data_IF_210538534129
#
_entry.id   IF_210538534129
#
_cell.length_a   1.000
_cell.length_b   1.000
_cell.length_c   1.000
_cell.angle_alpha   90.00
_cell.angle_beta   90.00
_cell.angle_gamma   90.00
#
_symmetry.space_group_name_H-M   'P 1'
#
loop_
_entity.id
_entity.type
_entity.pdbx_description
1 polymer ?
#
# COMPACT_ATOMS: atom_id res chain seq x y z
N UNK A 1 6.58 3.32 -1.97
CA UNK A 1 5.89 2.71 -0.50
C UNK A 1 4.97 3.77 -0.28
N UNK A 2 5.23 5.12 0.28
CA UNK A 2 4.60 6.00 1.28
C UNK A 2 3.37 6.34 0.15
N UNK A 3 3.29 6.49 -0.84
CA UNK A 3 2.26 6.77 -1.76
C UNK A 3 1.39 5.39 -1.63
N UNK A 4 1.78 4.37 -1.72
CA UNK A 4 0.58 3.65 -1.51
C UNK A 4 -0.33 3.34 -0.56
N UNK A 5 0.66 3.55 0.83
CA UNK A 5 0.67 3.36 2.00
C UNK A 5 -0.67 4.85 2.33
N UNK A 6 -0.56 5.78 1.73
CA UNK A 6 -1.23 6.58 2.15
C UNK A 6 -2.71 6.88 0.76
N UNK A 7 -2.34 5.94 0.01
CA UNK A 7 -3.82 6.11 -1.14
C UNK A 7 -4.68 5.04 -0.59
N UNK A 8 -3.98 3.95 -0.12
CA UNK A 8 -4.79 3.24 0.81
C UNK A 8 -5.42 3.07 1.83
N UNK A 9 -4.85 3.98 2.61
CA UNK A 9 -5.21 4.44 4.04
C UNK A 9 -4.72 3.92 5.01
N UNK A 10 -3.34 2.92 5.00
CA UNK A 10 -2.83 1.85 5.44
C UNK A 10 -2.07 2.54 6.62
N UNK A 11 -1.71 1.99 7.60
CA UNK A 11 -1.07 2.68 9.03
C UNK A 11 0.83 2.49 8.68
N UNK A 12 1.10 1.55 7.64
CA UNK A 12 2.08 1.63 7.61
C UNK A 12 3.41 0.99 8.72
N UNK A 13 2.67 -0.21 9.48
CA UNK A 13 3.88 -0.54 10.32
C UNK A 13 3.76 -2.29 10.11
N UNK A 14 3.35 -2.90 9.19
CA UNK A 14 4.08 -4.19 8.95
C UNK A 14 5.11 -3.81 7.38
N UNK A 15 5.53 -5.53 7.30
CA UNK A 15 6.41 -5.56 6.30
C UNK A 15 6.15 -5.36 4.59
N UNK A 16 6.89 -4.60 3.99
CA UNK A 16 6.67 -5.16 2.92
C UNK A 16 7.73 -4.79 1.84
N UNK A 17 7.25 -5.33 0.55
CA UNK A 17 8.52 -5.30 -0.63
C UNK A 17 7.72 -5.59 -2.15
N UNK A 18 8.82 -4.77 -2.66
CA UNK A 18 8.41 -4.68 -4.09
C UNK A 18 9.32 -5.80 -4.71
N UNK A 19 8.52 -7.02 -5.22
CA UNK A 19 9.22 -8.02 -5.84
C UNK A 19 9.10 -7.32 -7.69
N UNK A 20 10.40 -7.87 -8.70
CA UNK A 20 10.33 -7.85 -10.00
C UNK A 20 11.33 -9.18 -10.05
N UNK A 21 11.73 -9.33 -11.15
CA UNK A 21 12.31 -10.27 -12.00
C UNK A 21 13.07 -9.87 -12.76
N UNK A 22 14.51 -9.50 -13.10
CA UNK A 22 15.26 -9.29 -13.92
C UNK A 22 15.36 -10.19 -14.82
N UNK A 23 15.32 -10.21 -16.34
CA UNK A 23 15.16 -10.96 -17.33
C UNK A 23 17.02 -11.69 -17.58
N UNK A 24 17.55 -10.99 -17.15
CA UNK A 24 18.89 -11.90 -16.91
C UNK A 24 19.01 -12.98 -15.78
N UNK A 25 18.18 -12.55 -14.30
CA UNK A 25 18.49 -13.43 -13.52
C UNK A 25 17.52 -14.20 -13.21
N UNK A 26 18.03 -15.55 -12.61
CA UNK A 26 16.80 -16.64 -12.51
C UNK A 26 16.13 -16.76 -11.60
N UNK A 27 16.27 -15.79 -10.09
CA UNK A 27 15.71 -15.41 -8.86
C UNK A 27 15.40 -13.91 -8.98
N UNK A 28 14.24 -13.67 -8.45
CA UNK A 28 13.61 -12.57 -8.25
C UNK A 28 14.59 -11.50 -6.53
N UNK A 29 14.17 -10.23 -7.25
CA UNK A 29 15.02 -9.41 -6.07
C UNK A 29 13.63 -8.95 -5.60
N UNK A 30 13.85 -8.57 -4.33
CA UNK A 30 13.18 -7.86 -3.34
C UNK A 30 13.91 -6.31 -3.70
N UNK A 31 12.96 -5.37 -2.99
CA UNK A 31 13.07 -4.28 -2.40
C UNK A 31 12.14 -3.53 -1.40
N UNK A 32 12.89 -3.30 -0.26
CA UNK A 32 12.06 -3.27 0.88
C UNK A 32 12.75 -2.64 1.72
N UNK A 33 12.33 -3.63 3.39
CA UNK A 33 13.18 -3.26 4.52
C UNK A 33 14.39 -4.24 4.37
N UNK A 34 15.69 -4.67 4.72
CA UNK A 34 16.38 -5.55 4.67
C UNK A 34 16.29 -6.06 6.18
N UNK A 35 16.28 -7.48 6.41
CA UNK A 35 16.26 -7.94 7.80
C UNK A 35 16.78 -9.23 7.91
N UNK A 36 17.08 -9.95 9.06
CA UNK A 36 17.91 -11.15 8.77
C UNK A 36 17.10 -11.90 7.59
N UNK A 37 18.01 -12.59 7.39
CA UNK A 37 18.12 -13.49 6.02
C UNK A 37 16.94 -14.74 6.34
N UNK A 38 15.55 -14.44 6.71
CA UNK A 38 14.78 -15.71 6.59
C UNK A 38 14.86 -16.58 5.17
N UNK A 39 14.70 -15.56 4.21
CA UNK A 39 14.28 -15.97 3.01
C UNK A 39 16.08 -15.97 1.49
N UNK A 40 16.18 -17.21 1.05
CA UNK A 40 17.19 -16.66 0.36
C UNK A 40 17.28 -15.95 -1.13
N UNK A 41 16.38 -15.04 -0.72
CA UNK A 41 16.12 -13.50 -1.94
C UNK A 41 16.60 -12.38 -0.74
N UNK A 42 17.33 -11.95 -2.11
CA UNK A 42 18.38 -10.65 -2.08
C UNK A 42 16.91 -9.53 -1.70
N UNK A 43 17.01 -8.93 -0.37
CA UNK A 43 16.10 -7.64 -0.09
C UNK A 43 17.42 -6.01 -0.30
N UNK A 44 17.17 -5.04 -1.41
CA UNK A 44 17.55 -4.05 -1.57
C UNK A 44 16.80 -2.93 -0.26
N UNK A 45 17.75 -1.98 0.47
CA UNK A 45 16.80 -1.34 0.91
C UNK A 45 16.08 -0.52 -0.08
N UNK A 46 14.54 -0.10 0.17
CA UNK A 46 13.59 0.43 -0.39
C UNK A 46 13.98 1.99 -0.78
N UNK A 47 14.55 2.66 0.46
CA UNK A 47 15.24 3.61 0.17
C UNK A 47 16.37 4.10 -0.67
N UNK A 48 17.08 3.26 -0.96
CA UNK A 48 17.88 3.41 -1.80
C UNK A 48 17.81 3.55 -3.62
N UNK A 49 16.49 3.03 -3.64
CA UNK A 49 15.95 1.99 -5.25
C UNK A 49 15.42 3.20 -5.91
N UNK A 50 15.72 3.96 -6.79
CA UNK A 50 14.91 4.59 -7.60
C UNK A 50 14.18 4.17 -8.60
N UNK A 51 12.54 4.55 -8.45
CA UNK A 51 11.61 3.97 -9.27
C UNK A 51 11.96 4.04 -10.81
N UNK A 52 12.71 4.78 -11.25
CA UNK A 52 13.11 5.10 -12.22
C UNK A 52 14.06 4.08 -13.36
N UNK A 53 14.53 3.24 -12.19
CA UNK A 53 15.44 2.27 -12.88
C UNK A 53 14.86 1.14 -13.13
N UNK A 54 13.24 0.82 -12.96
CA UNK A 54 12.54 -0.13 -12.74
C UNK A 54 11.56 -0.07 -14.19
N UNK A 55 10.99 1.64 -14.09
CA UNK A 55 10.00 2.22 -15.06
C UNK A 55 10.43 2.90 -16.31
N UNK A 56 11.26 1.98 -17.03
CA UNK A 56 11.28 2.61 -18.49
C UNK A 56 10.37 3.00 -19.42
N UNK A 57 9.44 1.90 -19.80
CA UNK A 57 8.67 1.87 -20.33
C UNK A 57 7.46 1.57 -20.12
N UNK A 58 6.47 2.02 -20.88
CA UNK A 58 4.89 1.44 -20.56
C UNK A 58 4.68 -0.08 -20.73
N UNK A 59 4.11 -0.23 -19.51
CA UNK A 59 3.31 -1.69 -19.58
C UNK A 59 4.12 -2.07 -18.85
N UNK A 60 5.27 -2.21 -18.12
CA UNK A 60 6.15 -2.37 -17.37
C UNK A 60 5.35 -2.63 -15.57
N UNK A 61 5.09 -3.76 -15.18
CA UNK A 61 4.46 -4.33 -14.22
C UNK A 61 5.56 -5.00 -12.68
N UNK A 62 5.45 -4.18 -11.39
CA UNK A 62 6.59 -4.26 -10.57
C UNK A 62 5.25 -4.77 -9.31
N UNK A 63 5.21 -5.69 -8.78
CA UNK A 63 4.59 -6.67 -8.03
C UNK A 63 4.83 -5.83 -6.78
N UNK A 64 3.66 -5.28 -5.88
CA UNK A 64 4.03 -4.36 -4.39
C UNK A 64 2.93 -5.45 -3.30
N UNK A 65 4.38 -6.28 -2.35
CA UNK A 65 3.44 -6.98 -1.15
C UNK A 65 3.51 -6.19 -0.24
N UNK A 66 2.47 -5.91 0.83
CA UNK A 66 2.32 -5.67 2.12
C UNK A 66 1.72 -6.32 2.88
N UNK A 67 1.98 -6.45 4.22
CA UNK A 67 1.67 -7.04 5.41
C UNK A 67 2.07 -9.09 4.56
N UNK A 68 3.06 -9.28 5.30
CA UNK A 68 3.70 -10.22 5.23
C UNK A 68 2.44 -11.81 5.46
N UNK A 69 1.75 -11.08 7.28
CA UNK A 69 0.48 -12.19 7.16
C UNK A 69 -0.54 -11.64 6.52
N UNK A 70 -1.01 -10.97 6.46
CA UNK A 70 -2.19 -10.54 5.69
C UNK A 70 -2.01 -11.27 3.67
N UNK A 71 -0.62 -10.47 3.40
CA UNK A 71 -0.32 -10.68 2.42
C UNK A 71 -1.29 -10.41 1.32
N UNK A 72 -1.07 -8.74 1.34
CA UNK A 72 -1.73 -7.98 0.07
C UNK A 72 -0.85 -7.64 -0.68
N UNK A 73 -1.53 -8.12 -2.13
CA UNK A 73 -0.98 -8.02 -3.36
C UNK A 73 -1.54 -6.75 -4.15
N UNK A 74 -0.34 -5.95 -4.82
CA UNK A 74 -0.81 -5.18 -5.53
C UNK A 74 0.21 -5.08 -7.26
N UNK A 75 -0.64 -5.09 -8.08
CA UNK A 75 0.02 -4.58 -9.34
C UNK A 75 0.31 -2.81 -9.71
N UNK A 76 1.67 -2.37 -9.41
CA UNK A 76 1.94 -1.37 -10.17
C UNK A 76 2.27 -1.10 -11.33
N UNK A 77 1.72 -0.95 -12.46
CA UNK A 77 1.69 -0.81 -13.68
C UNK A 77 1.51 0.62 -14.29
N UNK A 78 3.30 0.97 -14.50
CA UNK A 78 3.12 2.31 -15.34
C UNK A 78 3.25 2.37 -16.61
N UNK A 79 2.02 3.00 -16.71
CA UNK A 79 1.31 4.04 -17.86
C UNK A 79 1.85 4.83 -19.03
N UNK A 80 2.52 5.83 -18.11
CA UNK A 80 3.73 6.36 -18.94
C UNK A 80 4.75 7.24 -18.30
N UNK A 81 5.14 8.53 -18.53
CA UNK A 81 5.92 9.71 -18.48
C UNK A 81 4.74 10.51 -18.62
N UNK A 82 4.84 11.79 -17.90
CA UNK A 82 4.38 13.39 -18.25
C UNK A 82 5.52 13.79 -18.22
N UNK A 83 5.45 15.04 -18.68
CA UNK A 83 6.23 16.54 -18.40
C UNK A 83 5.83 17.12 -17.15
N UNK A 84 6.66 17.64 -16.09
CA UNK A 84 5.98 18.00 -14.88
C UNK A 84 5.72 19.17 -15.08
N UNK A 85 4.58 19.05 -14.42
CA UNK A 85 3.49 20.98 -14.41
C UNK A 85 4.35 21.50 -13.53
N UNK A 86 4.39 22.66 -13.88
CA UNK A 86 5.03 24.21 -13.32
C UNK A 86 3.89 24.57 -12.23
N UNK A 87 4.46 24.59 -11.10
CA UNK A 87 3.79 24.53 -9.59
C UNK A 87 2.88 24.08 -9.00
N UNK A 88 2.96 22.53 -9.02
CA UNK A 88 2.31 21.08 -9.21
C UNK A 88 3.13 20.67 -8.20
N UNK A 89 2.29 20.17 -7.08
CA UNK A 89 2.70 19.62 -6.43
C UNK A 89 2.71 17.75 -6.63
N UNK A 90 3.71 17.45 -6.37
CA UNK A 90 3.16 15.41 -6.38
C UNK A 90 4.05 14.66 -4.51
N UNK A 91 3.64 13.54 -5.26
CA UNK A 91 2.80 12.80 -5.77
C UNK A 91 0.83 13.34 -5.59
N UNK A 92 0.29 12.97 -6.56
CA UNK A 92 -1.31 13.24 -7.01
C UNK A 92 -1.89 12.14 -6.68
N UNK A 93 -3.08 11.69 -6.20
CA UNK A 93 -4.61 10.94 -6.58
C UNK A 93 -4.95 11.26 -7.50
N UNK A 94 -5.18 10.92 -9.11
CA UNK A 94 -5.84 11.22 -9.98
C UNK A 94 -7.32 10.52 -9.81
N UNK A 95 -7.27 9.31 -9.79
CA UNK A 95 -8.39 8.26 -9.32
C UNK A 95 -8.47 7.32 -8.66
N UNK A 96 -9.71 6.75 -8.33
CA UNK A 96 -9.20 5.19 -8.09
C UNK A 96 -11.09 4.80 -7.94
N UNK A 97 -11.33 3.60 -7.49
CA UNK A 97 -12.93 3.03 -7.13
C UNK A 97 -12.57 2.42 -6.04
N UNK A 98 -13.41 2.05 -5.40
CA UNK A 98 -14.09 1.50 -4.01
C UNK A 98 -12.51 1.84 -2.78
N UNK A 99 -13.26 1.66 -1.54
CA UNK A 99 -12.22 1.72 -0.15
C UNK A 99 -11.33 0.59 -0.42
N UNK A 100 -9.84 1.01 0.05
CA UNK A 100 -9.32 -0.40 0.35
C UNK A 100 -9.39 -0.97 1.73
N UNK A 101 -9.24 -2.59 1.79
CA UNK A 101 -9.46 -3.09 2.58
C UNK A 101 -8.88 -2.67 4.04
N UNK A 102 -9.58 -2.89 5.06
CA UNK A 102 -8.82 -1.72 6.22
C UNK A 102 -7.97 -2.52 7.08
N UNK A 103 -6.78 -2.00 7.57
CA UNK A 103 -5.94 -2.52 8.22
C UNK A 103 -6.23 -3.69 9.00
N UNK A 104 -5.27 -5.26 8.97
CA UNK A 104 -5.45 -6.21 10.30
C UNK A 104 -7.25 -6.22 9.50
N UNK A 105 -7.67 -6.63 8.66
CA UNK A 105 -8.81 -7.03 8.37
C UNK A 105 -8.98 -8.55 8.39
N UNK A 106 -7.72 -9.34 7.81
CA UNK A 106 -7.62 -10.69 7.87
C UNK A 106 -7.55 -11.27 6.39
N UNK A 107 -6.46 -10.87 5.54
CA UNK A 107 -6.60 -11.55 4.48
C UNK A 107 -7.69 -10.53 3.22
N UNK A 108 -8.02 -11.38 2.43
CA UNK A 108 -9.19 -11.12 1.25
C UNK A 108 -10.04 -12.10 2.26
N UNK A 109 -10.47 -13.24 2.68
CA UNK A 109 -11.55 -13.58 3.27
C UNK A 109 -12.07 -12.72 4.27
N UNK A 110 -11.10 -12.04 5.37
CA UNK A 110 -11.32 -10.90 5.95
C UNK A 110 -11.46 -9.76 6.02
N UNK A 111 -11.29 -9.31 4.91
CA UNK A 111 -12.24 -8.54 3.92
C UNK A 111 -13.46 -9.21 3.37
N UNK A 112 -13.85 -9.64 2.67
CA UNK A 112 -15.20 -10.21 2.83
C UNK A 112 -15.93 -10.13 4.07
N UNK A 113 -15.45 -10.39 5.13
CA UNK A 113 -16.29 -11.05 6.18
C UNK A 113 -16.49 -9.12 6.58
N UNK A 114 -15.55 -8.51 6.55
CA UNK A 114 -15.73 -6.92 7.06
C UNK A 114 -16.81 -6.66 6.24
N UNK A 115 -17.24 -6.52 4.87
CA UNK A 115 -17.61 -6.60 3.90
C UNK A 115 -19.71 -7.27 3.90
N UNK A 116 -19.70 -8.38 4.14
CA UNK A 116 -20.72 -8.80 4.60
C UNK A 116 -21.66 -8.44 5.88
N UNK A 117 -20.48 -8.19 7.43
CA UNK A 117 -21.32 -7.86 8.33
C UNK A 117 -21.78 -6.06 8.32
N UNK A 118 -21.18 -5.57 7.09
CA UNK A 118 -21.63 -4.20 7.39
C UNK A 118 -22.60 -3.92 6.50
N UNK A 119 -22.91 -4.90 5.13
CA UNK A 119 -24.65 -5.21 4.79
C UNK A 119 -25.76 -5.20 5.75
N UNK A 120 -25.63 -5.94 7.01
CA UNK A 120 -26.55 -5.82 8.06
C UNK A 120 -26.10 -5.19 9.01
N UNK A 121 -26.92 -4.27 9.49
CA UNK A 121 -26.75 -3.49 10.79
C UNK A 121 -27.28 -3.58 12.03
N UNK A 122 -27.88 -4.81 11.21
CA UNK A 122 -28.55 -6.21 13.09
C UNK A 122 -27.71 -7.04 13.02
N UNK A 123 -26.69 -7.09 12.20
CA UNK A 123 -25.85 -8.35 12.48
C UNK A 123 -25.03 -8.42 13.61
N UNK A 124 -25.05 -9.04 14.33
CA UNK A 124 -24.49 -9.78 16.13
C UNK A 124 -23.49 -8.45 16.31
N UNK A 125 -22.43 -8.81 15.29
CA UNK A 125 -20.90 -8.07 15.27
C UNK A 125 -20.91 -6.52 14.72
N UNK A 126 -22.10 -6.41 14.31
CA UNK A 126 -21.82 -5.19 14.13
C UNK A 126 -21.58 -3.88 14.35
N UNK A 127 -21.92 -3.86 15.40
CA UNK A 127 -21.14 -2.30 16.19
C UNK A 127 -20.41 -2.65 16.80
N UNK A 128 -19.85 -3.93 16.83
CA UNK A 128 -17.99 -4.55 17.46
C UNK A 128 -17.01 -3.62 16.03
N UNK A 129 -17.47 -4.70 14.90
CA UNK A 129 -17.10 -4.09 13.73
C UNK A 129 -16.72 -2.59 13.20
N UNK A 130 -18.04 -1.61 13.63
CA UNK A 130 -17.81 -0.48 13.28
C UNK A 130 -17.26 0.52 14.04
N UNK A 131 -16.81 -0.32 15.41
CA UNK A 131 -15.81 0.35 16.56
C UNK A 131 -14.77 0.34 15.62
N UNK A 132 -13.96 -0.88 15.64
CA UNK A 132 -12.53 -1.45 15.49
C UNK A 132 -12.44 -0.51 13.87
N UNK A 133 -13.12 -0.84 12.99
CA UNK A 133 -13.12 0.77 12.09
C UNK A 133 -12.50 1.52 12.33
N UNK A 134 -12.99 2.10 13.15
CA UNK A 134 -12.28 3.62 13.48
C UNK A 134 -10.74 4.10 13.44
N UNK A 135 -10.02 2.58 13.99
CA UNK A 135 -8.89 2.36 14.50
C UNK A 135 -7.84 2.04 12.53
N UNK A 136 -8.72 1.23 12.11
CA UNK A 136 -8.00 0.60 10.50
C UNK A 136 -8.46 0.80 9.58
N UNK A 137 -9.99 1.95 9.36
CA UNK A 137 -10.02 2.01 7.88
C UNK A 137 -9.88 4.03 8.04
N UNK A 138 -8.58 4.26 8.15
CA UNK A 138 -8.37 5.76 8.09
C UNK A 138 -9.06 7.04 7.44
N UNK A 139 -8.39 6.72 6.28
CA UNK A 139 -8.90 8.11 5.01
C UNK A 139 -9.95 7.69 4.90
N UNK A 140 -11.16 6.37 4.34
CA UNK A 140 -12.12 6.16 4.89
C UNK A 140 -13.36 6.09 5.37
N UNK A 141 -12.87 6.24 7.07
CA UNK A 141 -13.85 5.81 7.76
C UNK A 141 -14.78 7.51 7.88
N UNK A 142 -16.07 6.82 7.77
CA UNK A 142 -16.98 5.71 7.91
C UNK A 142 -16.57 4.79 7.09
N UNK A 143 -16.73 3.36 7.27
CA UNK A 143 -15.86 2.82 6.38
C UNK A 143 -17.08 2.47 5.22
N UNK A 144 -17.05 2.49 3.78
CA UNK A 144 -17.91 2.34 2.69
C UNK A 144 -17.38 1.71 1.99
N UNK A 145 -17.07 0.18 1.49
CA UNK A 145 -16.65 -0.41 0.71
C UNK A 145 -16.91 0.03 -0.90
N UNK A 146 -17.84 0.72 -1.35
CA UNK A 146 -18.15 1.09 -2.84
C UNK A 146 -17.70 2.74 -2.78
N UNK A 147 -16.78 3.60 -1.90
CA UNK A 147 -16.70 4.52 -1.65
C UNK A 147 -15.05 5.02 -2.26
N UNK A 148 -14.57 5.67 -3.36
CA UNK A 148 -13.42 6.31 -2.99
C UNK A 148 -13.76 7.77 -3.66
N UNK A 149 -12.51 8.48 -2.83
CA UNK A 149 -12.49 10.08 -3.12
C UNK A 149 -11.35 10.62 -3.11
N UNK A 150 -10.34 10.39 -4.28
CA UNK A 150 -9.01 11.03 -4.55
C UNK A 150 -8.60 12.29 -4.02
N UNK A 151 -9.77 13.56 -3.49
CA UNK A 151 -9.61 14.30 -2.80
C UNK A 151 -9.14 14.83 -0.98
N UNK A 152 -8.98 13.18 -0.59
CA UNK A 152 -9.24 12.67 0.73
C UNK A 152 -7.81 12.49 0.83
N UNK A 153 -7.31 12.11 0.12
CA UNK A 153 -5.58 11.47 -0.14
C UNK A 153 -4.98 12.33 0.15
N UNK A 154 -4.11 12.09 1.41
CA UNK A 154 -3.34 13.01 2.14
C UNK A 154 -1.66 12.36 1.94
N UNK A 155 -0.74 12.97 1.22
CA UNK A 155 0.57 12.50 0.74
C UNK A 155 1.71 12.85 2.01
N UNK A 156 2.31 11.80 2.63
CA UNK A 156 3.90 12.01 3.87
C UNK A 156 4.30 12.11 3.09
N UNK A 157 5.62 13.47 3.75
CA UNK A 157 6.66 13.69 3.34
C UNK A 157 7.51 11.91 3.65
N UNK A 158 8.17 11.26 2.40
CA UNK A 158 8.44 10.54 3.04
C UNK A 158 9.85 10.27 3.45
N UNK A 159 10.62 11.08 3.60
CA UNK A 159 11.64 11.55 4.84
C UNK A 159 11.47 11.54 5.39
N UNK A 160 10.27 12.44 6.18
CA UNK A 160 9.96 12.54 7.58
C UNK A 160 9.47 10.81 8.24
N UNK A 161 8.94 10.59 7.18
CA UNK A 161 8.23 9.03 7.91
C UNK A 161 9.76 7.66 7.97
N UNK A 162 10.54 7.94 6.74
CA UNK A 162 11.84 7.41 6.80
C UNK A 162 12.32 7.75 8.12
N UNK A 163 12.59 9.17 8.83
CA UNK A 163 13.30 9.66 10.05
C UNK A 163 12.37 8.57 11.12
N UNK A 164 11.40 8.67 11.21
CA UNK A 164 10.56 8.13 12.22
C UNK A 164 10.50 6.54 12.58
N UNK A 165 10.78 5.84 11.15
CA UNK A 165 10.89 4.34 11.26
C UNK A 165 12.34 4.44 11.60
N UNK A 166 13.43 5.00 11.40
CA UNK A 166 14.90 4.31 11.52
C UNK A 166 15.96 5.30 12.22
N UNK A 167 15.18 6.36 12.73
CA UNK A 167 16.26 7.28 13.29
C UNK A 167 15.49 6.74 15.09
N UNK A 168 16.39 6.15 15.72
CA UNK A 168 16.30 6.25 17.47
C UNK A 168 16.36 7.50 17.78
N UNK A 169 14.91 8.31 18.31
CA UNK A 169 15.72 9.15 19.67
C UNK A 169 15.00 8.66 21.18
#
# INVERSE_FOLDING_TARGET
HVAIQDSMGWLDYHLHAFRFRPKHKRKSIEIGIPGDVYDDIEVIPGWEVPIVNHFTKPGQIIEYKYDFGDSWHHEILFEGILIKTKGEKYPKCLSGERACPPEDCGSVDGYYRVVKILEDPNHDEYEEYVEWLKGHAKNYYPYRPDEFNPDKIHFDNPNKRWKYAFSQD
#
